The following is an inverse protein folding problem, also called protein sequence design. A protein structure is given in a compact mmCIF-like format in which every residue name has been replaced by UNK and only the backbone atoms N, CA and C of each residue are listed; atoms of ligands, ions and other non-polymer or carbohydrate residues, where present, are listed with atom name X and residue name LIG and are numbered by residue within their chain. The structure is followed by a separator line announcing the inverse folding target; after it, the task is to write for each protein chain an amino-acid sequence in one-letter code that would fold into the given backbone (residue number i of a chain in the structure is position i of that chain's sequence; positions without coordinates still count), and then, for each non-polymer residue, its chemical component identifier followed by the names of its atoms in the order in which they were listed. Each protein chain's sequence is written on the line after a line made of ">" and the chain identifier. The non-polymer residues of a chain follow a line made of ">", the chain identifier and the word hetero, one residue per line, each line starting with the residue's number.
data_IF_007054952022
#
_entry.id   IF_007054952022
#
_cell.length_a   1.000
_cell.length_b   1.000
_cell.length_c   1.000
_cell.angle_alpha   90.00
_cell.angle_beta   90.00
_cell.angle_gamma   90.00
#
_symmetry.space_group_name_H-M   'P 1'
#
loop_
_entity.id
_entity.type
_entity.pdbx_description
1 polymer ?
#
# COMPACT_ATOMS: atom_id res chain seq x y z
N UNK A 1 -9.54 3.05 21.68
CA UNK A 1 -8.77 3.67 20.31
C UNK A 1 -9.67 2.16 19.39
N UNK A 2 -9.51 2.69 17.95
CA UNK A 2 -10.50 1.78 17.33
C UNK A 2 -9.86 0.68 16.86
N UNK A 3 -9.75 -0.52 17.13
CA UNK A 3 -8.81 -1.49 16.70
C UNK A 3 -9.22 -2.07 15.54
N UNK A 4 -8.07 -2.70 14.41
CA UNK A 4 -7.98 -3.37 12.73
C UNK A 4 -9.43 -3.98 12.60
N UNK A 5 -10.46 -4.70 12.89
CA UNK A 5 -11.15 -5.59 12.73
C UNK A 5 -11.99 -4.25 13.04
N UNK A 6 -12.38 -3.30 13.22
CA UNK A 6 -13.70 -2.55 13.44
C UNK A 6 -13.19 -1.72 12.25
N UNK A 7 -12.43 -1.49 11.48
CA UNK A 7 -11.58 -0.57 10.38
C UNK A 7 -12.65 -1.84 9.10
N UNK A 8 -13.52 -1.69 8.86
CA UNK A 8 -14.58 -2.96 7.83
C UNK A 8 -13.79 -2.82 6.43
N UNK A 9 -13.06 -1.35 6.07
CA UNK A 9 -13.09 -0.49 5.05
C UNK A 9 -11.62 -0.57 4.54
N UNK A 10 -11.10 0.42 3.68
CA UNK A 10 -9.68 0.40 3.38
C UNK A 10 -8.79 -0.92 2.95
N UNK A 11 -9.98 -1.62 2.09
CA UNK A 11 -9.32 -2.91 1.60
C UNK A 11 -7.83 -2.75 1.03
N UNK A 12 -7.68 -1.75 0.03
CA UNK A 12 -6.59 -1.80 -0.79
C UNK A 12 -4.97 -1.71 0.32
N UNK A 13 -5.18 -0.45 1.72
CA UNK A 13 -4.48 -0.26 2.48
C UNK A 13 -4.01 -1.52 2.84
N UNK A 14 -5.27 -2.17 3.37
CA UNK A 14 -5.13 -3.87 4.17
C UNK A 14 -4.26 -4.99 3.43
N UNK A 15 -5.02 -4.73 2.16
CA UNK A 15 -3.71 -5.65 1.38
C UNK A 15 -2.48 -5.16 0.90
N UNK A 16 -2.22 -3.61 1.00
CA UNK A 16 -0.71 -3.46 0.81
C UNK A 16 0.16 -3.39 1.63
N UNK A 17 -0.36 -3.56 3.39
CA UNK A 17 -0.12 -3.92 4.27
C UNK A 17 0.62 -5.32 4.32
N UNK A 18 -0.38 -6.29 4.12
CA UNK A 18 -0.15 -7.93 3.68
C UNK A 18 1.74 -8.08 2.66
N UNK A 19 0.92 -7.35 1.84
CA UNK A 19 1.75 -7.36 0.64
C UNK A 19 3.69 -7.14 1.41
N UNK A 20 3.39 -6.17 1.88
CA UNK A 20 4.49 -5.15 2.87
C UNK A 20 5.45 -6.42 3.64
N UNK A 21 4.72 -6.87 4.53
CA UNK A 21 4.73 -7.57 5.47
C UNK A 21 5.14 -9.20 5.19
N UNK A 22 5.00 -9.57 4.13
CA UNK A 22 5.23 -10.52 3.11
C UNK A 22 6.73 -10.41 2.81
N UNK A 23 7.20 -9.40 1.94
CA UNK A 23 8.05 -9.04 1.07
C UNK A 23 9.13 -7.95 1.64
N UNK A 24 9.06 -7.89 3.12
CA UNK A 24 9.75 -6.78 4.00
C UNK A 24 9.63 -5.26 3.52
N UNK A 25 8.84 -5.15 2.88
CA UNK A 25 9.20 -3.87 2.17
C UNK A 25 8.06 -3.08 3.02
N UNK A 26 8.47 -1.28 2.68
CA UNK A 26 8.15 -0.46 3.52
C UNK A 26 7.00 0.23 2.96
N UNK A 27 6.12 0.77 3.67
CA UNK A 27 4.46 1.33 3.33
C UNK A 27 4.83 2.76 3.53
N UNK A 28 3.96 3.65 2.29
CA UNK A 28 3.87 5.12 2.72
C UNK A 28 2.00 4.96 2.81
N UNK A 29 1.42 5.16 4.12
CA UNK A 29 0.40 5.41 3.95
C UNK A 29 -0.45 6.81 3.86
N UNK A 30 -0.64 6.98 2.69
CA UNK A 30 -1.24 8.36 2.59
C UNK A 30 -2.41 8.95 3.07
N UNK A 31 -2.36 9.50 4.13
CA UNK A 31 -3.82 9.53 5.11
C UNK A 31 -4.49 10.76 4.59
N UNK A 32 -5.94 10.29 4.53
CA UNK A 32 -7.12 11.57 4.04
C UNK A 32 -7.82 10.98 5.35
N UNK A 33 -7.76 10.12 5.55
CA UNK A 33 -7.53 9.87 7.15
C UNK A 33 -7.32 9.21 8.39
N UNK A 34 -6.88 10.22 8.92
CA UNK A 34 -5.29 9.99 10.26
C UNK A 34 -5.89 8.75 11.21
N UNK A 35 -7.05 8.52 11.63
CA UNK A 35 -7.81 7.95 12.82
C UNK A 35 -7.29 6.55 12.09
N UNK A 36 -8.14 6.15 10.85
CA UNK A 36 -7.37 5.43 10.50
C UNK A 36 -5.96 4.71 9.64
N UNK A 37 -5.18 5.65 9.22
CA UNK A 37 -3.71 5.49 9.23
C UNK A 37 -3.10 5.20 9.93
N UNK A 38 -3.50 5.55 11.64
CA UNK A 38 -2.61 5.40 12.81
C UNK A 38 -3.03 3.39 13.19
N UNK A 39 -4.08 3.50 13.28
CA UNK A 39 -4.65 2.09 13.13
C UNK A 39 -3.91 1.20 12.17
N UNK A 40 -3.84 1.15 10.71
CA UNK A 40 -3.15 0.27 10.38
C UNK A 40 -1.69 0.74 9.75
N UNK A 41 -1.09 1.50 9.97
CA UNK A 41 0.27 1.87 10.56
C UNK A 41 0.65 0.47 12.38
N UNK A 42 0.04 1.02 13.18
CA UNK A 42 0.00 -0.29 14.18
C UNK A 42 0.13 -1.65 13.82
N UNK A 43 -0.93 -2.02 13.03
CA UNK A 43 -1.45 -3.25 12.58
C UNK A 43 -0.05 -3.60 11.43
N UNK A 44 0.16 -2.43 10.57
CA UNK A 44 1.88 -2.96 10.13
C UNK A 44 3.00 -3.46 11.07
N UNK A 45 3.11 -2.58 12.04
CA UNK A 45 4.08 -2.83 12.95
C UNK A 45 4.57 -4.06 13.61
N UNK A 46 2.50 -4.25 13.68
CA UNK A 46 2.42 -5.97 14.65
C UNK A 46 2.64 -7.05 13.81
N UNK A 47 2.92 -6.80 12.07
CA UNK A 47 3.12 -7.59 11.17
C UNK A 47 4.43 -7.76 10.80
N UNK A 48 5.19 -6.80 11.45
CA UNK A 48 6.81 -6.34 11.23
C UNK A 48 7.19 -5.89 9.67
N UNK A 49 6.06 -5.36 9.23
CA UNK A 49 6.49 -4.27 8.56
C UNK A 49 7.99 -3.29 8.60
N UNK A 50 8.56 -3.38 8.03
CA UNK A 50 9.92 -2.85 8.59
C UNK A 50 10.17 -1.49 8.99
N UNK A 51 9.09 -0.42 7.64
CA UNK A 51 8.74 0.92 8.58
C UNK A 51 7.78 1.28 7.57
N UNK A 52 6.89 1.92 8.40
CA UNK A 52 5.54 2.98 8.08
C UNK A 52 5.68 4.07 7.80
N UNK A 53 5.64 4.86 6.81
CA UNK A 53 5.33 6.01 6.76
C UNK A 53 4.30 6.64 6.79
N UNK A 54 3.80 7.51 7.74
CA UNK A 54 2.04 8.12 7.95
C UNK A 54 2.54 9.66 7.02
N UNK A 55 1.43 9.71 6.07
CA UNK A 55 1.68 10.67 5.17
C UNK A 55 0.49 11.96 5.00
N UNK A 56 0.33 12.75 5.23
CA UNK A 56 -0.93 13.54 5.28
C UNK A 56 -0.77 14.65 3.53
N UNK A 57 -1.76 14.80 2.86
CA UNK A 57 -1.95 15.19 1.76
C UNK A 57 -1.49 17.05 1.90
N UNK A 58 -2.05 17.89 2.99
CA UNK A 58 -1.61 19.21 3.27
C UNK A 58 -1.47 19.06 4.74
N UNK A 59 -0.92 20.40 5.14
CA UNK A 59 -0.41 20.78 6.64
C UNK A 59 -1.46 20.63 7.74
N UNK A 60 -2.57 20.64 7.64
CA UNK A 60 -3.75 20.27 8.47
C UNK A 60 -4.74 18.83 8.40
N UNK A 61 -4.11 18.35 7.56
CA UNK A 61 -4.39 17.00 6.82
C UNK A 61 -5.90 16.48 6.26
N UNK A 62 -6.37 17.48 6.32
CA UNK A 62 -8.06 17.55 5.91
C UNK A 62 -8.16 17.56 4.16
N UNK A 63 -7.39 17.51 3.45
CA UNK A 63 -7.50 17.75 1.86
C UNK A 63 -7.89 16.26 1.44
N UNK A 64 -9.00 16.12 1.20
CA UNK A 64 -9.82 14.83 0.57
C UNK A 64 -10.36 14.42 1.58
N UNK A 65 -10.65 14.89 2.82
CA UNK A 65 -10.98 14.44 3.86
C UNK A 65 -12.68 15.05 3.76
N UNK A 66 -13.69 14.31 4.75
CA UNK A 66 -15.30 15.04 4.99
C UNK A 66 -15.01 16.20 5.70
N UNK A 67 -13.85 16.43 6.40
CA UNK A 67 -14.01 17.69 7.18
C UNK A 67 -12.85 18.89 6.31
N UNK A 68 -13.53 20.38 6.45
CA UNK A 68 -12.88 21.25 5.79
C UNK A 68 -11.70 21.38 5.77
N UNK A 69 -10.94 21.74 4.30
CA UNK A 69 -9.16 22.11 4.40
C UNK A 69 -9.04 23.64 4.95
N UNK A 70 -8.22 24.38 5.86
CA UNK A 70 -8.01 25.43 5.96
C UNK A 70 -6.71 25.68 5.06
N UNK A 71 -6.30 24.72 4.43
CA UNK A 71 -5.08 25.47 3.68
C UNK A 71 -5.25 25.92 2.22
N UNK A 72 -4.60 27.09 1.65
CA UNK A 72 -4.36 27.25 0.56
C UNK A 72 -3.91 26.15 -0.45
N UNK A 73 -4.27 26.03 -1.92
CA UNK A 73 -3.06 25.72 -2.62
C UNK A 73 -1.31 25.70 -2.72
N UNK A 74 -1.61 26.91 -2.37
CA UNK A 74 0.57 26.97 -1.97
C UNK A 74 1.38 26.06 -1.16
N UNK A 75 0.40 26.63 0.27
CA UNK A 75 0.59 25.77 1.67
C UNK A 75 0.39 24.08 0.98
N UNK A 76 -0.31 23.58 0.32
CA UNK A 76 -0.28 21.99 0.32
C UNK A 76 0.70 21.81 -0.43
N UNK A 77 1.30 22.31 -1.57
CA UNK A 77 2.17 21.97 -2.82
C UNK A 77 3.53 22.25 -1.95
N UNK A 78 3.72 23.14 -0.97
CA UNK A 78 4.87 23.40 -0.32
C UNK A 78 5.16 22.46 0.58
N UNK A 79 3.71 21.96 1.38
CA UNK A 79 4.01 20.63 1.87
C UNK A 79 4.51 19.20 1.45
N UNK A 80 3.77 19.47 0.06
CA UNK A 80 3.96 17.94 -0.63
C UNK A 80 5.51 17.53 -1.59
N UNK A 81 6.28 19.31 -1.16
CA UNK A 81 7.76 19.69 -2.06
C UNK A 81 8.58 19.58 -0.49
N UNK A 82 7.78 19.53 0.85
CA UNK A 82 9.27 19.10 1.20
C UNK A 82 10.05 18.06 1.44
N UNK A 83 10.91 18.48 2.05
CA UNK A 83 11.97 17.25 1.93
C UNK A 83 11.69 16.15 2.83
N UNK A 84 10.95 16.44 4.11
CA UNK A 84 10.34 14.97 4.74
C UNK A 84 9.70 14.20 3.60
N UNK A 85 8.51 15.03 3.38
CA UNK A 85 7.83 14.47 2.49
C UNK A 85 8.20 13.46 1.12
N UNK A 86 8.80 14.10 0.53
CA UNK A 86 9.18 13.65 -0.84
C UNK A 86 10.61 12.09 -0.57
N UNK A 87 11.44 12.65 0.78
CA UNK A 87 12.18 11.82 1.19
C UNK A 87 11.44 10.16 1.70
N UNK A 88 10.40 10.55 2.45
CA UNK A 88 9.70 9.69 2.36
C UNK A 88 8.90 8.59 1.61
N UNK A 89 8.48 9.44 0.46
CA UNK A 89 7.68 8.88 -0.82
C UNK A 89 9.14 7.92 -1.25
N UNK A 90 10.16 8.17 -1.63
CA UNK A 90 11.55 8.10 -2.35
C UNK A 90 12.11 6.46 -1.40
N UNK A 91 11.58 6.53 -0.31
CA UNK A 91 12.18 5.71 0.83
C UNK A 91 11.09 3.97 0.93
N UNK A 92 9.78 4.94 0.85
CA UNK A 92 8.96 3.62 0.55
C UNK A 92 8.59 2.88 -1.10
N UNK A 93 8.41 1.30 -0.51
CA UNK A 93 8.14 0.66 -1.82
C UNK A 93 6.94 0.37 -1.94
N UNK A 94 6.22 0.88 -1.09
CA UNK A 94 4.36 0.78 -1.38
C UNK A 94 4.34 1.92 -1.29
N UNK A 95 2.93 2.41 -1.56
CA UNK A 95 2.06 3.69 -1.36
C UNK A 95 0.94 3.37 -1.66
N UNK A 96 -0.05 3.67 -0.75
CA UNK A 96 -1.44 3.48 -0.94
C UNK A 96 -2.53 4.56 0.01
N UNK A 97 -3.27 4.94 -0.30
CA UNK A 97 -3.75 5.89 0.24
C UNK A 97 -5.00 5.43 1.24
N UNK A 98 -5.32 6.06 2.29
CA UNK A 98 -6.08 5.48 3.62
C UNK A 98 -7.20 6.43 3.46
N UNK A 99 -8.54 6.02 3.08
CA UNK A 99 -9.51 7.07 3.05
C UNK A 99 -10.36 7.03 3.83
N UNK A 100 -11.38 7.83 3.95
CA UNK A 100 -12.27 8.06 5.40
C UNK A 100 -13.65 6.82 5.09
N UNK A 101 -14.21 6.46 5.82
CA UNK A 101 -14.79 5.47 5.84
C UNK A 101 -16.55 5.67 4.99
N UNK A 102 -16.60 5.03 4.33
CA UNK A 102 -17.74 5.01 3.79
C UNK A 102 -19.33 5.08 4.49
N UNK A 103 -20.48 5.26 3.42
CA UNK A 103 -22.17 5.18 4.44
C UNK A 103 -22.16 3.72 4.65
N UNK A 104 -21.50 2.63 3.33
CA UNK A 104 -21.59 1.02 3.69
C UNK A 104 -20.67 0.83 5.16
N UNK A 105 -19.39 1.01 5.02
CA UNK A 105 -18.30 0.98 6.12
C UNK A 105 -18.81 1.58 7.21
N UNK A 106 -19.67 2.43 7.59
CA UNK A 106 -20.13 2.92 8.88
C UNK A 106 -21.44 2.23 9.33
N UNK A 107 -22.04 1.74 8.02
CA UNK A 107 -22.91 0.94 8.46
C UNK A 107 -22.73 -0.42 9.18
N UNK A 108 -21.72 -1.08 8.34
CA UNK A 108 -21.18 -2.10 9.07
C UNK A 108 -20.50 -2.31 10.44
N UNK A 109 -19.84 -0.66 10.47
CA UNK A 109 -19.66 -0.87 11.97
C UNK A 109 -20.10 -0.76 12.95
N UNK A 110 -21.30 -0.37 12.88
CA UNK A 110 -22.33 0.83 13.49
C UNK A 110 -23.65 -0.85 14.18
N UNK A 111 -23.59 -1.46 13.07
CA UNK A 111 -24.20 -2.82 12.84
C UNK A 111 -23.54 -3.91 13.73
N UNK A 112 -22.16 -3.61 14.00
CA UNK A 112 -21.30 -4.55 14.82
C UNK A 112 -20.63 -5.39 14.34
N UNK A 113 -20.53 -5.33 12.59
CA UNK A 113 -19.60 -5.85 12.05
C UNK A 113 -18.07 -5.70 11.89
N UNK A 114 -17.26 -6.72 11.67
CA UNK A 114 -15.77 -6.81 11.75
C UNK A 114 -15.47 -6.82 10.49
N UNK A 115 -14.43 -7.10 9.94
CA UNK A 115 -13.17 -7.25 8.87
C UNK A 115 -12.70 -8.14 10.06
N UNK A 116 -11.77 -9.22 8.86
CA UNK A 116 -10.82 -9.66 9.41
C UNK A 116 -9.51 -9.24 10.41
N UNK A 117 -9.38 -10.38 11.39
CA UNK A 117 -9.01 -9.95 12.53
C UNK A 117 -7.20 -10.08 12.18
N UNK A 118 -6.25 -9.14 13.15
CA UNK A 118 -4.85 -9.34 12.79
C UNK A 118 -4.67 -10.53 13.11
N UNK A 119 -4.72 -11.15 13.75
CA UNK A 119 -4.27 -12.63 14.10
C UNK A 119 -4.42 -13.67 12.91
N UNK A 120 -5.59 -13.43 11.97
CA UNK A 120 -6.02 -14.23 10.70
C UNK A 120 -4.53 -13.57 9.80
N UNK A 121 -5.01 -12.52 9.45
CA UNK A 121 -3.48 -11.87 8.73
C UNK A 121 -2.18 -11.66 9.10
N UNK A 122 -2.15 -12.02 10.31
CA UNK A 122 -0.66 -12.51 10.71
C UNK A 122 -0.26 -13.82 10.00
N UNK A 123 -1.34 -15.10 10.46
CA UNK A 123 -1.00 -16.01 9.89
C UNK A 123 -0.87 -16.94 8.38
N UNK A 124 -1.87 -15.63 7.71
CA UNK A 124 -1.44 -15.32 5.69
C UNK A 124 -0.48 -15.27 5.64
N UNK A 125 0.12 -13.94 5.96
CA UNK A 125 1.24 -13.44 5.86
C UNK A 125 2.35 -14.71 6.21
N UNK A 126 2.36 -15.12 7.22
CA UNK A 126 3.48 -16.29 8.17
C UNK A 126 3.32 -17.17 7.22
N UNK A 127 2.18 -17.87 6.62
CA UNK A 127 2.68 -19.18 5.41
C UNK A 127 3.04 -18.48 4.54
N UNK A 128 2.66 -17.31 3.92
CA UNK A 128 3.20 -16.34 2.17
C UNK A 128 4.45 -16.44 2.87
N UNK A 129 5.03 -16.13 3.58
CA UNK A 129 6.88 -15.73 3.87
C UNK A 129 7.52 -17.32 4.03
N UNK A 130 6.88 -17.99 3.97
CA UNK A 130 7.61 -19.77 3.18
C UNK A 130 7.41 -19.91 2.01
N UNK A 131 6.94 -19.44 1.03
CA UNK A 131 6.36 -19.55 -0.06
C UNK A 131 7.54 -18.54 -1.11
N UNK A 132 7.65 -17.49 -0.12
CA UNK A 132 8.96 -16.39 -0.56
C UNK A 132 9.95 -16.18 -0.92
N UNK A 133 10.77 -15.76 -1.77
CA UNK A 133 11.79 -15.86 -2.00
C UNK A 133 12.71 -14.54 -2.43
N UNK A 134 13.96 -14.00 -1.56
CA UNK A 134 14.36 -12.84 -2.11
C UNK A 134 15.44 -13.04 -2.91
N UNK A 135 15.57 -14.41 -3.41
CA UNK A 135 16.57 -14.20 -4.76
C UNK A 135 15.73 -13.85 -6.00
N UNK A 136 16.17 -12.56 -6.45
CA UNK A 136 15.62 -11.79 -7.80
C UNK A 136 16.01 -12.99 -9.05
N UNK A 137 17.26 -13.77 -8.86
CA UNK A 137 17.15 -14.78 -9.90
C UNK A 137 16.35 -16.03 -9.91
N UNK A 138 15.53 -16.48 -8.72
CA UNK A 138 14.33 -17.11 -8.58
C UNK A 138 13.44 -16.76 -9.44
N UNK A 139 13.36 -15.30 -8.37
CA UNK A 139 11.94 -14.94 -9.04
C UNK A 139 11.79 -14.08 -10.07
N UNK A 140 12.49 -13.81 -10.81
CA UNK A 140 12.56 -13.75 -12.54
C UNK A 140 12.21 -14.91 -12.99
N UNK A 141 12.55 -16.21 -12.44
CA UNK A 141 12.03 -17.58 -13.66
C UNK A 141 10.96 -17.39 -13.35
N UNK A 142 10.11 -17.30 -12.56
CA UNK A 142 8.39 -17.88 -12.40
C UNK A 142 7.79 -16.73 -13.14
N UNK A 143 8.53 -15.49 -13.36
CA UNK A 143 7.72 -14.95 -14.74
C UNK A 143 6.99 -15.55 -15.78
N UNK A 144 5.57 -15.59 -15.73
CA UNK A 144 4.88 -15.48 -17.27
C UNK A 144 5.62 -14.50 -18.18
N UNK A 145 5.80 -15.14 -19.63
CA UNK A 145 5.64 -14.14 -20.58
C UNK A 145 4.89 -12.84 -20.68
N UNK A 146 3.81 -13.49 -20.25
CA UNK A 146 2.46 -11.80 -20.40
C UNK A 146 2.94 -11.21 -19.20
N UNK A 147 3.32 -11.59 -18.20
CA UNK A 147 3.90 -10.67 -16.84
C UNK A 147 4.91 -9.91 -16.93
N UNK A 148 6.03 -10.18 -17.68
CA UNK A 148 7.37 -9.47 -18.46
C UNK A 148 7.06 -8.76 -19.27
N UNK A 149 5.70 -8.68 -20.19
CA UNK A 149 5.47 -7.94 -20.87
C UNK A 149 4.95 -6.62 -20.31
N UNK A 150 4.20 -7.62 -19.60
CA UNK A 150 3.21 -6.03 -18.76
C UNK A 150 4.33 -5.11 -18.01
N UNK A 151 5.53 -5.79 -17.23
CA UNK A 151 6.44 -4.81 -16.24
C UNK A 151 7.76 -4.38 -16.96
N UNK A 152 7.85 -4.74 -18.45
CA UNK A 152 8.14 -4.16 -19.28
C UNK A 152 7.61 -2.55 -19.72
N UNK A 153 6.12 -2.71 -20.17
CA UNK A 153 5.31 -1.48 -20.48
C UNK A 153 5.50 -0.35 -19.64
N UNK A 154 5.01 -1.17 -18.20
CA UNK A 154 5.23 -0.23 -17.25
C UNK A 154 6.21 0.56 -16.59
N UNK A 155 6.96 0.02 -16.82
CA UNK A 155 8.16 0.48 -16.59
C UNK A 155 8.67 1.32 -17.97
N UNK A 156 8.53 1.43 -19.07
CA UNK A 156 8.30 2.68 -20.01
C UNK A 156 7.06 3.73 -20.03
N UNK A 157 6.62 3.29 -19.62
CA UNK A 157 5.27 4.28 -19.37
C UNK A 157 4.97 4.65 -18.42
N UNK A 158 5.38 4.84 -17.35
CA UNK A 158 6.26 5.14 -15.52
C UNK A 158 7.52 5.32 -15.81
N UNK A 159 8.26 5.36 -16.48
CA UNK A 159 9.62 5.81 -16.55
C UNK A 159 10.07 5.39 -15.34
N UNK A 160 10.00 4.04 -14.86
CA UNK A 160 10.42 3.92 -13.65
C UNK A 160 11.66 3.53 -13.78
N UNK A 161 12.53 3.80 -12.84
CA UNK A 161 14.01 3.57 -12.53
C UNK A 161 14.57 2.11 -12.49
N UNK A 162 15.76 1.37 -12.33
CA UNK A 162 16.02 0.64 -11.85
C UNK A 162 15.84 -0.21 -10.51
N UNK A 163 16.05 0.69 -9.67
CA UNK A 163 15.26 0.98 -7.73
C UNK A 163 13.54 0.29 -8.00
N UNK A 164 12.90 1.33 -8.92
CA UNK A 164 11.43 1.42 -8.97
C UNK A 164 11.27 -0.25 -10.01
N UNK A 165 11.61 -0.63 -10.48
CA UNK A 165 11.30 -1.87 -11.45
C UNK A 165 11.83 -3.11 -10.38
N UNK A 166 12.89 -3.34 -9.35
CA UNK A 166 13.42 -3.92 -8.74
C UNK A 166 12.09 -4.15 -7.09
N UNK A 167 11.71 -2.74 -6.69
CA UNK A 167 10.76 -2.66 -5.60
C UNK A 167 9.46 -3.73 -6.28
N UNK A 168 8.95 -3.19 -7.37
CA UNK A 168 7.99 -3.68 -8.00
C UNK A 168 7.91 -5.67 -8.33
N UNK A 169 9.01 -5.93 -8.43
CA UNK A 169 9.48 -7.20 -8.54
C UNK A 169 9.48 -7.79 -7.08
N UNK A 170 10.15 -7.61 -6.07
CA UNK A 170 9.44 -7.87 -4.76
C UNK A 170 8.32 -7.96 -4.44
N UNK A 171 7.31 -6.95 -4.86
CA UNK A 171 5.94 -6.45 -4.22
C UNK A 171 5.44 -7.68 -5.26
N UNK A 172 5.58 -8.13 -6.18
CA UNK A 172 5.23 -9.17 -7.69
C UNK A 172 5.00 -10.47 -7.02
N UNK A 173 6.25 -10.64 -6.06
CA UNK A 173 6.88 -12.16 -5.33
C UNK A 173 5.99 -12.01 -4.28
N UNK A 174 5.79 -10.88 -3.45
CA UNK A 174 4.89 -11.41 -2.58
C UNK A 174 3.23 -11.50 -2.36
N UNK A 175 3.28 -10.70 -3.69
CA UNK A 175 1.62 -10.98 -3.63
C UNK A 175 1.34 -12.45 -4.57
N UNK A 176 2.48 -12.91 -5.44
CA UNK A 176 1.99 -14.53 -5.41
C UNK A 176 2.33 -15.45 -4.65
N UNK A 177 2.93 -14.89 -3.55
CA UNK A 177 3.23 -15.79 -2.17
C UNK A 177 1.94 -15.72 -1.40
N UNK A 178 1.34 -15.03 -1.28
CA UNK A 178 -0.02 -14.47 -0.92
C UNK A 178 -1.02 -15.36 -0.99
N UNK A 179 -0.96 -15.53 -2.43
CA UNK A 179 -2.15 -16.36 -3.34
C UNK A 179 -1.59 -17.82 -3.50
N UNK A 180 -0.29 -18.21 -3.22
CA UNK A 180 0.24 -19.34 -3.11
C UNK A 180 0.62 -19.91 -4.73
N UNK A 181 0.26 -18.89 -5.78
CA UNK A 181 0.54 -19.16 -7.33
C UNK A 181 1.62 -19.96 -7.47
N UNK A 182 1.53 -20.51 -8.37
CA UNK A 182 2.90 -21.13 -8.69
C UNK A 182 3.85 -20.62 -9.53
N UNK A 183 3.23 -19.50 -10.35
CA UNK A 183 3.72 -18.21 -11.62
C UNK A 183 3.54 -16.86 -11.17
N UNK A 184 4.85 -15.88 -11.63
CA UNK A 184 4.18 -14.57 -11.90
C UNK A 184 3.19 -14.28 -12.74
N UNK A 185 1.81 -14.35 -12.39
CA UNK A 185 0.98 -13.77 -13.48
C UNK A 185 0.98 -12.29 -13.77
N UNK A 186 0.31 -11.75 -14.57
CA UNK A 186 0.18 -10.28 -15.26
C UNK A 186 -0.66 -9.64 -14.47
N UNK A 187 -1.41 -10.14 -13.44
CA UNK A 187 -2.17 -10.01 -12.62
C UNK A 187 -1.82 -9.06 -11.50
N UNK A 188 -0.35 -10.18 -10.78
CA UNK A 188 0.42 -9.91 -9.82
C UNK A 188 1.42 -8.62 -10.11
N UNK A 189 1.91 -8.78 -11.23
CA UNK A 189 2.05 -7.41 -11.73
C UNK A 189 1.48 -5.99 -11.95
N UNK A 190 0.22 -6.15 -12.19
CA UNK A 190 -0.72 -4.90 -12.55
C UNK A 190 -0.96 -4.57 -10.72
N UNK A 191 -1.51 -5.39 -10.47
CA UNK A 191 -1.16 -5.13 -8.35
C UNK A 191 -0.16 -4.37 -7.98
N UNK A 192 0.85 -4.65 -8.61
CA UNK A 192 2.16 -4.71 -7.96
C UNK A 192 2.38 -3.08 -7.83
N UNK A 193 2.39 -2.82 -9.24
CA UNK A 193 2.26 -1.52 -9.84
C UNK A 193 1.47 -0.57 -9.42
N UNK A 194 -0.19 -1.04 -8.87
CA UNK A 194 -0.83 0.05 -8.46
C UNK A 194 -0.39 0.59 -6.81
N UNK A 195 0.31 -0.10 -6.70
CA UNK A 195 0.92 0.50 -5.32
C UNK A 195 2.27 1.38 -5.25
N UNK A 196 2.09 1.74 -6.63
CA UNK A 196 3.25 2.80 -6.68
C UNK A 196 2.71 4.39 -8.00
N UNK A 197 1.77 4.68 -7.02
CA UNK A 197 1.63 5.91 -8.50
C UNK A 197 2.26 6.31 -8.92
N UNK A 198 2.31 6.92 -9.59
CA UNK A 198 3.08 7.73 -10.88
C UNK A 198 3.04 9.42 -10.05
N UNK A 199 1.87 10.10 -9.57
CA UNK A 199 1.62 11.49 -9.19
C UNK A 199 0.17 10.80 -8.33
N UNK A 200 -0.07 12.11 -7.26
CA UNK A 200 -1.12 12.24 -6.41
C UNK A 200 -2.57 12.24 -5.85
N UNK A 201 -2.57 12.37 -7.90
CA UNK A 201 -3.91 12.48 -8.18
C UNK A 201 -4.84 11.23 -8.25
N UNK A 202 -4.22 10.32 -8.84
CA UNK A 202 -4.38 8.72 -8.67
C UNK A 202 -4.52 8.64 -7.35
N UNK A 203 -4.07 9.31 -6.13
CA UNK A 203 -4.59 8.52 -5.02
C UNK A 203 -5.82 9.19 -4.28
N UNK A 204 -6.25 10.33 -4.92
CA UNK A 204 -7.24 11.29 -4.15
C UNK A 204 -8.21 11.52 -4.85
N UNK A 205 -8.35 11.31 -6.01
CA UNK A 205 -9.42 11.36 -7.04
C UNK A 205 -9.89 9.64 -6.80
N UNK A 206 -11.18 9.25 -6.72
CA UNK A 206 -12.01 8.09 -7.00
C UNK A 206 -12.35 7.69 -8.47
#
# INVERSE_FOLDING_TARGET
>A
MLAFEELTGNLAAKRAIEVAAVGGLKVALVALDREAARVLAEAASSLDVPYTFELTLCPCGNWGSPRPCSCTPEEIKVHQRSLTWREALKQADLWVAVHPPDRNELRDFLNGRRGESLQDIARKVERARSGYTTSIARVLHCFTADAQKLLLKAAEEFQLTWGDVLAVVRCTEAIRALEAAPAIEASHVAEAAGYRPQNLKSLVVP
#
